data_IF_385095189973
#
_entry.id   IF_385095189973
#
_cell.length_a   1.000
_cell.length_b   1.000
_cell.length_c   1.000
_cell.angle_alpha   90.00
_cell.angle_beta   90.00
_cell.angle_gamma   90.00
#
_symmetry.space_group_name_H-M   'P 1'
#
loop_
_entity.id
_entity.type
_entity.pdbx_description
1 polymer ?
#
# COMPACT_ATOMS: atom_id res chain seq x y z
N UNK A 1 -6.67 2.30 -5.83
CA UNK A 1 -5.59 1.92 -4.71
C UNK A 1 -5.78 0.62 -4.71
N UNK A 2 -4.98 -0.07 -4.63
CA UNK A 2 -4.91 -1.61 -4.08
C UNK A 2 -5.73 -1.55 -2.87
N UNK A 3 -6.08 -3.18 -2.28
CA UNK A 3 -6.59 -3.46 -1.02
C UNK A 3 -5.73 -3.01 0.08
N UNK A 4 -5.98 -3.09 1.26
CA UNK A 4 -5.09 -2.78 2.41
C UNK A 4 -4.43 -3.92 2.38
N UNK A 5 -5.06 -5.11 2.43
CA UNK A 5 -4.11 -6.44 2.57
C UNK A 5 -2.66 -6.70 1.47
N UNK A 6 -3.13 -5.76 0.54
CA UNK A 6 -2.09 -6.29 -0.65
C UNK A 6 -1.12 -4.94 -0.28
N UNK A 7 -1.44 -3.93 0.59
CA UNK A 7 -0.24 -2.54 0.76
C UNK A 7 0.55 -3.41 2.05
N UNK A 8 -0.22 -4.06 3.10
CA UNK A 8 0.71 -4.86 4.18
C UNK A 8 1.68 -6.02 2.95
N UNK A 9 1.35 -6.74 2.30
CA UNK A 9 2.04 -7.73 1.26
C UNK A 9 2.92 -7.26 0.50
N UNK A 10 3.05 -6.66 0.22
CA UNK A 10 3.87 -5.62 -0.65
C UNK A 10 4.98 -5.20 0.58
N UNK A 11 4.40 -4.04 1.56
CA UNK A 11 4.96 -3.59 3.12
C UNK A 11 5.94 -4.55 3.57
N UNK A 12 5.08 -5.91 3.53
CA UNK A 12 6.13 -7.26 4.14
C UNK A 12 7.25 -8.13 3.46
N UNK A 13 6.99 -7.82 2.10
CA UNK A 13 8.45 -8.26 1.18
C UNK A 13 8.82 -7.57 0.77
N UNK A 14 8.65 -6.43 1.16
CA UNK A 14 10.09 -4.98 1.38
C UNK A 14 10.97 -5.08 2.15
N UNK A 15 10.11 -5.50 3.88
CA UNK A 15 10.39 -6.04 4.60
C UNK A 15 11.66 -6.91 4.91
N UNK A 16 11.10 -7.81 4.48
CA UNK A 16 12.09 -8.61 4.40
C UNK A 16 13.45 -8.36 3.42
N UNK A 17 13.26 -8.72 2.48
CA UNK A 17 13.99 -7.95 1.41
C UNK A 17 15.17 -7.53 1.48
N UNK A 18 14.90 -6.21 2.41
CA UNK A 18 15.37 -4.79 2.79
C UNK A 18 16.16 -5.59 4.64
N UNK A 19 15.81 -6.26 4.70
CA UNK A 19 15.84 -6.93 6.13
C UNK A 19 15.72 -6.16 7.59
N UNK A 20 14.47 -5.57 7.64
CA UNK A 20 13.74 -4.22 8.39
C UNK A 20 14.25 -4.84 9.55
N UNK A 21 14.19 -4.15 10.56
CA UNK A 21 14.01 -4.81 12.23
C UNK A 21 12.94 -4.67 12.37
N UNK A 22 12.33 -2.88 12.51
CA UNK A 22 10.85 -3.07 12.99
C UNK A 22 10.18 -3.41 11.91
N UNK A 23 9.37 -4.44 11.89
CA UNK A 23 8.98 -4.83 11.09
C UNK A 23 7.52 -3.92 11.07
N UNK A 24 7.06 -4.30 12.23
CA UNK A 24 5.76 -3.94 13.11
C UNK A 24 5.44 -2.28 12.17
N UNK A 25 6.47 -1.24 12.83
CA UNK A 25 6.36 -0.13 12.48
C UNK A 25 6.51 0.35 10.58
N UNK A 26 7.08 -0.37 10.13
CA UNK A 26 7.06 -0.57 8.68
C UNK A 26 5.60 -1.07 7.68
N UNK A 27 5.55 -1.76 8.61
CA UNK A 27 3.99 -2.79 7.89
C UNK A 27 2.64 -1.73 7.86
N UNK A 28 2.73 -1.21 9.33
CA UNK A 28 1.78 -0.14 9.79
C UNK A 28 2.27 1.06 9.23
N UNK A 29 3.58 2.01 8.82
CA UNK A 29 3.76 2.95 7.87
C UNK A 29 2.93 2.54 6.73
N UNK A 30 3.20 1.36 5.70
CA UNK A 30 2.60 1.07 4.45
C UNK A 30 1.24 0.85 4.75
N UNK A 31 0.47 1.25 5.12
CA UNK A 31 -0.90 1.80 5.70
C UNK A 31 -1.73 2.38 6.00
N UNK A 32 -0.58 3.38 6.56
CA UNK A 32 -0.99 4.92 7.10
C UNK A 32 -1.55 5.89 6.10
N UNK A 33 -1.45 5.76 5.21
CA UNK A 33 -2.07 6.56 4.22
C UNK A 33 -3.65 7.00 4.34
N UNK A 34 -4.35 5.08 3.84
CA UNK A 34 -5.47 5.03 3.93
C UNK A 34 -6.46 5.19 5.40
N UNK A 35 -5.34 5.24 6.28
CA UNK A 35 -6.15 5.64 7.43
C UNK A 35 -7.12 6.72 8.06
N UNK A 36 -7.34 7.87 7.17
CA UNK A 36 -8.09 8.86 7.08
C UNK A 36 -9.49 8.19 6.90
N UNK A 37 -10.07 9.60 7.37
CA UNK A 37 -11.76 9.89 7.13
C UNK A 37 -12.54 10.64 5.79
N UNK A 38 -11.76 11.22 5.45
CA UNK A 38 -11.75 12.22 4.33
C UNK A 38 -11.20 12.23 3.22
N UNK A 39 -12.08 12.57 2.29
CA UNK A 39 -11.52 12.66 0.57
C UNK A 39 -10.23 13.92 0.87
N UNK A 40 -10.75 14.90 1.44
CA UNK A 40 -9.53 16.04 1.43
C UNK A 40 -8.22 15.04 2.58
N UNK A 41 -8.58 14.71 3.22
CA UNK A 41 -7.50 14.06 3.90
C UNK A 41 -6.69 13.30 3.20
N UNK A 42 -8.02 12.48 2.54
CA UNK A 42 -7.31 11.09 1.66
C UNK A 42 -6.04 11.82 0.16
N UNK A 43 -6.54 13.06 -0.16
CA UNK A 43 -5.79 14.05 -0.90
C UNK A 43 -4.18 14.21 -0.21
N UNK A 44 -4.37 14.70 0.80
CA UNK A 44 -2.97 15.07 1.52
C UNK A 44 -2.38 14.10 2.10
N UNK A 45 -2.90 12.79 2.34
CA UNK A 45 -2.22 11.61 2.74
C UNK A 45 -1.75 10.34 1.95
N UNK A 46 -2.26 11.22 0.36
CA UNK A 46 -1.44 9.80 -0.90
C UNK A 46 -0.80 11.25 -1.38
N UNK A 47 -0.37 12.08 -1.23
CA UNK A 47 0.28 12.78 -2.11
C UNK A 47 -0.24 13.43 -3.57
N UNK A 48 -1.50 13.48 -3.62
CA UNK A 48 -2.11 13.14 -5.07
C UNK A 48 -1.62 14.54 -5.31
N UNK A 49 -1.56 14.52 -6.67
CA UNK A 49 -1.05 15.78 -7.42
C UNK A 49 -1.54 15.42 -8.74
N UNK A 50 -1.72 16.33 -9.95
CA UNK A 50 -2.63 16.64 -10.92
C UNK A 50 -3.93 16.24 -11.32
N UNK A 51 -4.29 15.79 -12.44
CA UNK A 51 -5.92 15.49 -12.58
C UNK A 51 -6.26 14.08 -13.33
N UNK A 52 -7.00 13.45 -12.97
CA UNK A 52 -7.47 12.27 -13.65
C UNK A 52 -8.25 12.88 -15.06
N UNK A 53 -8.61 14.05 -14.95
CA UNK A 53 -9.50 14.73 -16.45
C UNK A 53 -8.87 14.39 -17.70
N UNK A 54 -7.25 15.13 -17.59
CA UNK A 54 -6.29 15.40 -18.27
C UNK A 54 -4.93 14.08 -18.05
N UNK A 55 -5.04 13.29 -17.66
CA UNK A 55 -4.51 12.16 -17.28
C UNK A 55 -2.91 12.24 -16.78
N UNK A 56 -2.86 13.33 -15.88
CA UNK A 56 -1.91 13.98 -15.57
C UNK A 56 -1.88 13.73 -13.81
N UNK A 57 -3.04 12.59 -12.96
CA UNK A 57 -3.27 12.39 -11.87
C UNK A 57 -1.56 11.41 -11.59
N UNK A 58 -1.19 11.78 -10.59
CA UNK A 58 0.36 11.21 -9.71
C UNK A 58 0.41 11.05 -8.35
N UNK A 59 0.66 9.89 -7.98
CA UNK A 59 1.61 10.60 -6.59
C UNK A 59 2.69 10.99 -6.67
N UNK A 60 2.95 12.12 -5.80
CA UNK A 60 3.75 12.53 -5.42
C UNK A 60 4.93 12.19 -3.96
N UNK A 61 5.27 11.16 -4.40
CA UNK A 61 6.27 10.44 -3.36
C UNK A 61 7.53 11.19 -3.21
N UNK A 62 7.93 11.51 -4.04
CA UNK A 62 9.23 12.99 -4.18
C UNK A 62 9.16 13.67 -3.30
N UNK A 63 8.08 14.71 -3.48
CA UNK A 63 7.21 15.46 -2.21
C UNK A 63 7.55 15.07 -1.22
N UNK A 64 6.79 13.71 -0.45
CA UNK A 64 6.37 13.07 1.16
C UNK A 64 7.85 12.77 1.13
N UNK A 65 9.26 12.10 0.39
CA UNK A 65 10.44 11.88 1.00
C UNK A 65 11.32 13.07 1.88
N UNK A 66 10.92 14.43 0.31
CA UNK A 66 11.79 15.38 0.97
C UNK A 66 11.29 15.78 2.15
N UNK A 67 9.87 15.98 2.40
CA UNK A 67 9.58 16.40 3.91
C UNK A 67 9.72 15.89 5.09
N UNK A 68 9.98 14.46 5.11
CA UNK A 68 10.05 13.81 6.18
C UNK A 68 11.73 13.50 5.70
N UNK A 69 12.64 14.02 5.09
CA UNK A 69 13.93 13.59 5.38
C UNK A 69 14.83 12.88 6.36
N UNK A 70 14.30 13.77 7.21
CA UNK A 70 15.04 13.95 8.64
C UNK A 70 14.86 12.85 9.16
N UNK A 71 13.27 11.83 8.98
CA UNK A 71 13.07 10.90 9.39
C UNK A 71 13.40 9.53 8.55
N UNK A 72 13.89 9.88 7.84
CA UNK A 72 14.10 8.25 7.10
C UNK A 72 14.79 7.28 8.03
N UNK A 73 15.48 7.52 9.16
CA UNK A 73 15.75 6.19 9.62
C UNK A 73 14.87 5.51 10.51
N UNK A 74 13.35 6.27 10.24
CA UNK A 74 11.97 5.74 10.67
C UNK A 74 11.66 4.66 9.89
N UNK A 75 11.50 3.29 10.44
CA UNK A 75 10.57 1.91 9.63
C UNK A 75 9.28 2.59 9.52
N UNK A 76 8.74 3.25 10.32
CA UNK A 76 7.76 3.89 9.99
C UNK A 76 7.11 4.61 8.50
N UNK A 77 8.34 5.52 8.74
CA UNK A 77 7.68 6.25 7.46
C UNK A 77 8.41 6.06 5.84
N UNK A 78 9.84 4.73 5.80
CA UNK A 78 10.13 4.45 4.92
C UNK A 78 8.88 3.44 4.55
N UNK A 79 8.04 2.82 5.54
CA UNK A 79 7.07 2.11 5.23
C UNK A 79 5.67 2.81 4.37
N UNK A 80 5.43 4.11 5.07
CA UNK A 80 4.58 5.09 4.18
C UNK A 80 5.23 5.20 2.92
N UNK A 81 6.38 5.69 2.74
CA UNK A 81 6.90 5.96 1.31
C UNK A 81 6.58 5.12 0.78
N UNK A 82 6.79 3.29 0.75
CA UNK A 82 6.03 2.15 0.06
C UNK A 82 4.60 2.15 -0.47
N UNK A 83 3.89 2.70 0.65
CA UNK A 83 2.44 2.99 0.01
C UNK A 83 2.35 3.79 -1.32
N UNK A 84 2.78 5.11 -1.28
CA UNK A 84 2.73 6.02 -2.03
C UNK A 84 3.00 5.46 -3.04
N UNK A 85 4.38 4.84 -3.74
CA UNK A 85 5.19 4.15 -4.46
C UNK A 85 4.16 3.21 -5.34
N UNK A 86 3.68 2.28 -4.37
CA UNK A 86 2.86 1.13 -4.75
C UNK A 86 1.37 1.59 -5.05
N UNK A 87 0.89 2.97 -4.82
CA UNK A 87 -0.33 3.38 -5.74
C UNK A 87 -0.50 4.06 -6.58
N UNK A 88 1.07 4.59 -6.78
CA UNK A 88 2.02 4.71 -8.08
C UNK A 88 1.99 4.18 -9.22
N UNK A 89 2.33 2.62 -8.84
CA UNK A 89 2.14 1.48 -9.70
C UNK A 89 0.79 1.42 -10.00
N UNK A 90 -0.33 1.44 -8.59
CA UNK A 90 -1.81 0.85 -8.94
C UNK A 90 -2.11 2.10 -10.22
N UNK A 91 -1.82 3.61 -10.10
CA UNK A 91 -2.68 4.13 -10.55
C UNK A 91 -1.77 4.20 -11.96
N UNK A 92 -1.09 4.09 -12.55
CA UNK A 92 -0.44 4.00 -13.84
C UNK A 92 -0.08 2.83 -14.32
N UNK A 93 -0.47 1.49 -14.11
CA UNK A 93 -0.05 0.33 -14.42
C UNK A 93 -1.91 -0.32 -14.91
N UNK A 94 -2.87 0.69 -13.58
CA UNK A 94 -4.12 -0.66 -13.87
C UNK A 94 -5.13 0.91 -13.68
N UNK A 95 -5.36 1.54 -13.42
CA UNK A 95 -6.59 2.69 -12.92
C UNK A 95 -6.39 3.57 -14.21
N UNK A 96 -5.25 4.54 -14.49
CA UNK A 96 -4.98 5.18 -15.74
C UNK A 96 -5.48 4.42 -17.15
N UNK A 97 -4.61 3.57 -17.46
CA UNK A 97 -4.59 3.45 -18.69
C UNK A 97 -6.09 2.11 -19.24
N UNK A 98 -6.86 1.78 -18.91
CA UNK A 98 -7.92 1.03 -18.87
C UNK A 98 -8.65 1.04 -18.02
N UNK A 99 -8.88 0.70 -16.70
CA UNK A 99 -9.81 0.92 -15.70
C UNK A 99 -10.40 1.86 -15.39
N UNK A 100 -9.96 2.82 -15.77
CA UNK A 100 -10.85 4.58 -15.98
C UNK A 100 -11.91 4.37 -16.72
N UNK A 101 -11.11 3.87 -18.26
CA UNK A 101 -12.16 4.10 -19.28
C UNK A 101 -13.64 3.45 -18.94
N UNK A 102 -12.82 1.70 -18.74
CA UNK A 102 -13.93 0.64 -18.28
C UNK A 102 -15.17 0.81 -17.44
N UNK A 103 -14.75 1.29 -16.20
CA UNK A 103 -15.58 2.12 -14.85
C UNK A 103 -16.55 3.04 -16.00
N UNK A 104 -15.93 3.97 -16.47
CA UNK A 104 -17.08 5.40 -17.26
C UNK A 104 -17.81 4.51 -17.91
N UNK A 105 -17.67 3.84 -18.55
CA UNK A 105 -18.28 3.57 -19.79
C UNK A 105 -19.24 2.38 -19.19
N UNK A 106 -19.19 1.60 -17.96
CA UNK A 106 -20.01 0.09 -17.70
C UNK A 106 -19.87 0.42 -16.03
N UNK A 107 -20.73 1.25 -15.29
CA UNK A 107 -21.23 1.15 -14.11
C UNK A 107 -21.22 -0.48 -13.42
N UNK A 108 -21.37 -1.21 -13.68
CA UNK A 108 -21.75 -2.91 -13.84
C UNK A 108 -19.94 -2.90 -13.27
N UNK A 109 -18.99 -2.29 -13.37
CA UNK A 109 -17.80 -3.36 -13.29
C UNK A 109 -17.47 -2.16 -11.45
N UNK A 110 -17.90 -1.33 -10.96
CA UNK A 110 -17.68 -0.70 -9.96
C UNK A 110 -17.89 -1.65 -8.94
N UNK A 111 -19.50 -2.89 -8.55
CA UNK A 111 -19.74 -3.66 -8.16
C UNK A 111 -18.64 -4.61 -8.23
N UNK A 112 -17.99 -5.34 -9.33
CA UNK A 112 -17.37 -6.55 -9.66
C UNK A 112 -15.95 -6.01 -9.02
N UNK A 113 -15.54 -4.84 -9.22
CA UNK A 113 -13.99 -4.15 -8.87
C UNK A 113 -13.98 -4.41 -7.23
N UNK A 114 -14.96 -4.10 -6.39
CA UNK A 114 -15.07 -3.91 -5.31
C UNK A 114 -15.23 -5.20 -4.83
N UNK A 115 -16.22 -5.78 -5.08
CA UNK A 115 -16.06 -7.83 -4.33
C UNK A 115 -14.96 -8.23 -5.12
N UNK A 116 -13.92 -7.98 -6.14
CA UNK A 116 -12.72 -8.38 -6.57
C UNK A 116 -11.60 -8.34 -5.40
N UNK A 117 -11.94 -7.15 -5.06
CA UNK A 117 -10.74 -6.94 -3.25
C UNK A 117 -11.12 -8.08 -2.35
N UNK A 118 -12.58 -8.24 -2.80
CA UNK A 118 -12.65 -9.06 -1.30
C UNK A 118 -12.29 -10.30 -1.47
N UNK A 119 -12.19 -11.08 -2.79
CA UNK A 119 -11.78 -12.34 -3.14
C UNK A 119 -10.26 -12.31 -2.98
N UNK A 120 -9.79 -11.29 -3.77
CA UNK A 120 -8.25 -11.16 -3.32
C UNK A 120 -7.43 -10.97 -2.00
N UNK A 121 -8.08 -10.41 -0.77
CA UNK A 121 -7.92 -10.28 0.37
C UNK A 121 -7.84 -11.72 0.66
N UNK A 122 -8.58 -13.12 0.51
CA UNK A 122 -8.29 -13.92 0.43
C UNK A 122 -7.65 -14.95 -0.26
N UNK A 123 -7.62 -14.69 -1.25
CA UNK A 123 -6.67 -15.54 -2.05
C UNK A 123 -5.08 -15.05 -2.35
N UNK A 124 -5.12 -13.77 -1.62
CA UNK A 124 -3.47 -12.90 -1.48
C UNK A 124 -2.70 -13.57 -0.29
N UNK A 125 -3.50 -14.03 0.59
CA UNK A 125 -3.48 -14.04 2.44
C UNK A 125 -2.74 -15.31 2.15
N UNK A 126 -3.81 -16.51 1.33
CA UNK A 126 -3.35 -17.90 1.35
C UNK A 126 -2.08 -18.07 0.66
N UNK A 127 -2.12 -17.52 -0.65
CA UNK A 127 -0.70 -17.43 -1.25
C UNK A 127 0.60 -16.58 -0.49
N UNK A 128 1.05 -15.45 0.42
CA UNK A 128 2.28 -14.77 0.67
C UNK A 128 1.99 -15.05 2.24
N UNK A 129 0.93 -15.55 3.10
CA UNK A 129 0.62 -15.12 4.48
C UNK A 129 0.24 -16.67 5.05
N UNK A 130 0.46 -17.61 4.34
CA UNK A 130 0.08 -18.93 4.93
C UNK A 130 -0.47 -19.60 6.05
N UNK A 131 0.73 -19.16 6.68
CA UNK A 131 1.13 -19.72 8.41
C UNK A 131 0.54 -18.66 9.00
N UNK A 132 -0.28 -17.62 8.44
CA UNK A 132 -0.98 -16.34 9.27
C UNK A 132 -0.31 -15.57 9.91
N UNK A 133 1.16 -15.29 9.51
CA UNK A 133 2.46 -14.27 10.34
C UNK A 133 2.06 -13.08 10.75
N UNK A 134 1.48 -12.19 9.24
CA UNK A 134 1.37 -10.82 9.16
C UNK A 134 0.15 -10.50 10.39
N UNK A 135 -0.81 -11.07 10.75
CA UNK A 135 -1.55 -10.98 12.35
C UNK A 135 -0.52 -10.62 13.49
N UNK A 136 -0.01 -12.17 13.92
CA UNK A 136 1.03 -11.49 15.13
C UNK A 136 1.77 -10.46 15.06
N UNK A 137 2.34 -10.02 13.41
CA UNK A 137 3.34 -9.29 13.29
C UNK A 137 2.53 -7.68 13.67
N UNK A 138 1.19 -7.94 13.04
CA UNK A 138 0.27 -6.34 13.19
C UNK A 138 -0.04 -6.32 14.55
N UNK A 139 0.16 -7.16 15.53
CA UNK A 139 -0.93 -7.00 16.66
C UNK A 139 0.31 -6.55 18.19
N UNK A 140 1.95 -6.30 17.54
CA UNK A 140 3.24 -5.86 18.37
C UNK A 140 2.78 -4.30 18.21
N UNK A 141 3.17 -4.29 19.56
CA UNK A 141 3.73 -2.45 19.79
C UNK A 141 4.32 -2.20 18.32
N UNK A 142 4.34 -0.70 18.04
CA UNK A 142 4.85 0.07 16.72
C UNK A 142 5.29 1.57 17.25
N UNK A 143 6.38 1.73 16.63
CA UNK A 143 7.03 3.17 16.51
C UNK A 143 6.23 4.11 15.44
N UNK A 144 5.19 4.02 15.93
CA UNK A 144 4.54 4.88 14.95
C UNK A 144 4.98 6.61 14.75
N UNK A 145 5.54 7.22 14.12
CA UNK A 145 5.92 8.56 13.78
C UNK A 145 4.46 9.58 14.11
N UNK A 146 3.81 10.72 14.52
CA UNK A 146 3.11 11.37 14.13
C UNK A 146 3.48 12.23 13.04
N UNK A 147 2.66 12.26 12.31
CA UNK A 147 2.96 13.59 10.71
C UNK A 147 1.65 14.20 10.95
N UNK A 148 1.59 15.33 9.88
CA UNK A 148 0.94 16.39 9.44
C UNK A 148 -0.56 15.59 8.75
N UNK A 149 -0.36 14.60 8.02
CA UNK A 149 -1.09 13.65 7.24
C UNK A 149 -1.78 12.97 8.02
N UNK A 150 -1.65 12.42 8.84
CA UNK A 150 -2.13 11.07 9.62
C UNK A 150 -1.50 10.95 11.20
N UNK A 151 -2.40 11.29 12.34
CA UNK A 151 -2.23 10.94 13.31
C UNK A 151 -1.85 9.67 13.82
N UNK A 152 -0.93 8.74 14.87
CA UNK A 152 -0.88 7.70 15.73
C UNK A 152 -2.23 7.13 15.74
N UNK A 153 -3.43 7.91 16.58
CA UNK A 153 -4.71 7.22 16.98
C UNK A 153 -5.35 6.43 15.42
N UNK A 154 -4.77 7.29 14.77
CA UNK A 154 -5.99 7.07 13.17
C UNK A 154 -5.08 5.83 12.65
N UNK A 155 -3.85 5.51 13.30
CA UNK A 155 -3.21 4.62 12.26
C UNK A 155 -3.40 2.97 13.03
N UNK A 156 -3.45 3.49 14.84
CA UNK A 156 -3.99 2.39 15.51
C UNK A 156 -5.42 1.93 15.76
N UNK A 157 -6.65 2.89 15.30
CA UNK A 157 -7.66 2.62 14.98
C UNK A 157 -8.31 1.49 13.54
N UNK A 158 -7.20 2.08 12.68
CA UNK A 158 -7.15 1.68 11.53
C UNK A 158 -7.14 0.31 11.59
N UNK A 159 -6.21 -0.61 12.30
CA UNK A 159 -5.70 -1.81 12.22
C UNK A 159 -7.56 -2.73 12.81
N UNK A 160 -8.26 -2.15 12.88
CA UNK A 160 -9.10 -3.32 13.55
C UNK A 160 -9.84 -3.29 11.70
N UNK A 161 -9.78 -2.40 11.05
CA UNK A 161 -10.34 -2.99 10.02
C UNK A 161 -9.24 -3.69 8.83
N UNK A 162 -8.44 -3.89 8.96
CA UNK A 162 -7.23 -4.93 8.33
C UNK A 162 -7.48 -6.15 8.62
N UNK A 163 -7.98 -6.73 10.06
CA UNK A 163 -7.72 -7.66 10.81
C UNK A 163 -9.33 -8.17 10.27
N UNK A 164 -10.45 -7.04 10.09
CA UNK A 164 -11.43 -7.93 9.51
C UNK A 164 -10.98 -7.76 7.63
N UNK A 165 -10.33 -7.56 7.04
CA UNK A 165 -10.25 -7.82 5.94
C UNK A 165 -9.44 -9.45 5.90
N UNK A 166 -9.03 -9.40 6.67
CA UNK A 166 -7.94 -11.10 7.15
C UNK A 166 -8.91 -11.84 7.41
N UNK A 167 -10.12 -11.53 7.94
CA UNK A 167 -11.45 -12.68 7.77
C UNK A 167 -12.55 -12.75 6.64
N UNK A 168 -11.87 -13.98 5.87
CA UNK A 168 -12.99 -14.15 5.07
C UNK A 168 -13.48 -15.94 4.99
N UNK A 169 -14.73 -15.74 4.52
CA UNK A 169 -15.27 -17.07 4.07
C UNK A 169 -14.40 -18.06 3.24
N UNK A 170 -14.24 -19.34 3.60
CA UNK A 170 -13.05 -19.72 2.77
C UNK A 170 -13.54 -20.23 1.34
N UNK A 171 -14.49 -20.18 0.80
CA UNK A 171 -15.46 -20.14 -0.67
C UNK A 171 -14.89 -19.03 -1.53
N UNK A 172 -14.63 -17.91 -0.69
CA UNK A 172 -13.42 -16.75 -1.67
C UNK A 172 -12.51 -17.31 -2.10
N UNK A 173 -11.59 -18.14 -1.41
CA UNK A 173 -10.12 -18.84 -2.05
C UNK A 173 -10.59 -19.82 -3.59
N UNK A 174 -12.04 -19.85 -3.56
CA UNK A 174 -12.55 -21.03 -5.00
C UNK A 174 -13.00 -19.88 -6.01
N UNK A 175 -13.63 -19.25 -5.53
CA UNK A 175 -14.50 -18.13 -6.13
C UNK A 175 -13.54 -16.85 -7.35
N UNK A 176 -14.01 -16.98 -8.67
CA UNK A 176 -13.49 -16.21 -9.80
C UNK A 176 -13.65 -15.04 -9.61
N UNK A 177 -12.02 -14.11 -9.95
CA UNK A 177 -12.02 -13.17 -9.99
C UNK A 177 -12.93 -12.34 -11.36
N UNK A 178 -13.72 -11.21 -11.34
CA UNK A 178 -14.22 -10.76 -12.69
C UNK A 178 -14.15 -9.64 -13.12
N UNK A 179 -13.26 -8.40 -12.50
CA UNK A 179 -12.13 -7.62 -13.25
C UNK A 179 -10.47 -8.09 -13.38
N UNK A 180 -10.19 -8.75 -12.26
CA UNK A 180 -9.00 -8.87 -12.33
C UNK A 180 -8.31 -10.39 -12.71
N UNK A 181 -7.31 -10.67 -12.92
CA UNK A 181 -6.65 -12.04 -12.84
C UNK A 181 -5.90 -12.10 -11.46
N UNK A 182 -5.60 -13.39 -11.54
CA UNK A 182 -5.06 -13.34 -9.63
C UNK A 182 -3.58 -12.84 -10.27
N UNK A 183 -2.60 -13.25 -11.43
CA UNK A 183 -1.22 -13.42 -11.62
C UNK A 183 -1.10 -11.81 -12.28
N UNK A 184 -2.13 -11.17 -12.96
CA UNK A 184 -1.87 -9.87 -12.62
C UNK A 184 -1.54 -9.28 -11.25
N UNK A 185 -2.31 -9.48 -10.48
CA UNK A 185 -2.16 -8.61 -9.34
C UNK A 185 -0.90 -9.16 -8.50
N UNK A 186 -0.54 -10.34 -8.47
CA UNK A 186 0.56 -11.13 -8.19
C UNK A 186 1.66 -10.15 -8.70
N UNK A 187 2.02 -10.12 -9.67
CA UNK A 187 2.59 -9.19 -11.10
C UNK A 187 2.76 -7.90 -10.46
N UNK A 188 1.72 -7.29 -10.10
CA UNK A 188 1.64 -6.25 -9.26
C UNK A 188 2.40 -5.71 -8.32
N UNK A 189 2.25 -6.77 -7.46
CA UNK A 189 2.67 -6.78 -5.86
C UNK A 189 4.06 -7.03 -6.09
N UNK A 190 4.59 -7.65 -6.53
CA UNK A 190 5.85 -7.97 -6.63
C UNK A 190 6.80 -6.58 -7.61
N UNK A 191 6.14 -6.27 -8.60
CA UNK A 191 7.09 -5.63 -9.18
C UNK A 191 7.19 -3.93 -8.33
N UNK A 192 5.64 -3.65 -7.31
CA UNK A 192 5.56 -3.03 -6.00
C UNK A 192 6.72 -2.99 -5.20
N UNK A 193 6.47 -4.30 -4.73
CA UNK A 193 8.22 -4.57 -3.94
C UNK A 193 9.45 -4.44 -4.42
N UNK A 194 9.87 -4.91 -5.76
CA UNK A 194 10.99 -4.72 -6.17
C UNK A 194 11.33 -2.83 -6.68
N UNK A 195 10.03 -2.42 -6.89
CA UNK A 195 10.57 -0.95 -6.78
C UNK A 195 10.46 -0.07 -6.09
N UNK A 196 9.77 -0.59 -4.66
CA UNK A 196 9.56 0.03 -3.04
C UNK A 196 11.07 -0.12 -2.77
N UNK A 197 11.84 -1.32 -2.62
CA UNK A 197 12.94 -1.66 -2.42
C UNK A 197 13.92 -0.89 -2.94
N UNK A 198 13.94 -0.64 -4.45
CA UNK A 198 14.66 -0.02 -5.07
C UNK A 198 14.37 1.59 -4.86
N UNK A 199 13.95 1.91 -4.41
CA UNK A 199 13.80 3.31 -4.18
C UNK A 199 14.17 3.73 -2.65
N UNK A 200 14.43 2.91 -1.53
CA UNK A 200 15.03 2.65 -0.40
C UNK A 200 16.35 2.80 -0.37
N UNK A 201 16.76 1.66 -0.89
CA UNK A 201 18.47 1.68 -1.25
C UNK A 201 18.99 2.45 -2.06
N UNK A 202 18.54 3.43 -3.01
CA UNK A 202 18.73 4.20 -3.40
C UNK A 202 19.08 6.12 -2.56
N UNK A 203 18.14 5.91 -1.51
CA UNK A 203 18.27 6.92 -0.92
C UNK A 203 19.26 6.84 0.25
N UNK A 204 19.43 5.61 0.75
CA UNK A 204 20.69 4.91 1.74
C UNK A 204 22.05 5.22 0.93
N UNK A 205 22.27 5.26 -0.30
CA UNK A 205 23.48 5.32 -0.74
C UNK A 205 23.63 6.77 -1.39
N UNK A 206 22.53 7.87 -2.01
CA UNK A 206 23.00 9.30 -1.68
C UNK A 206 23.24 9.76 -0.07
N UNK A 207 22.69 9.31 0.78
CA UNK A 207 23.03 9.38 1.98
C UNK A 207 24.74 9.15 2.70
N UNK A 208 24.65 8.16 2.34
CA UNK A 208 26.17 7.83 2.11
C UNK A 208 27.37 8.90 1.50
N UNK A 209 26.98 9.17 0.23
CA UNK A 209 27.72 10.09 -0.97
C UNK A 209 27.81 11.54 -0.31
N UNK A 210 26.62 11.46 0.66
CA UNK A 210 26.58 13.40 0.67
C UNK A 210 27.57 13.30 2.45
N UNK A 211 27.91 12.56 2.76
CA UNK A 211 28.63 12.16 4.06
C UNK A 211 30.24 12.45 4.02
N UNK A 212 30.40 11.94 2.82
CA UNK A 212 31.93 12.15 2.32
C UNK A 212 32.72 13.30 1.84
#
# INVERSE_FOLDING_TARGET
>A
MGSRIMHIIIANGIAEKLSIQDKTSFLLGGVAPDAVHSKEEKGTSHFYAGTTKNYTRRIDYDSFIHKYEDHMDSSYILGYYTHLIADDNWLSGFFLPWLKNRIENDETIVPMYYNDFKLLNAQLLHHYDKEQQLFALLNQEANIVNIKEISRENVLAFRQYIFEDMLYPEQHLHENLQVFSFDQIVGYIETAIEKGAFYIEQRSNEKFTSNI
#
